data_IF_460852639730
#
_entry.id   IF_460852639730
#
_cell.length_a   1.000
_cell.length_b   1.000
_cell.length_c   1.000
_cell.angle_alpha   90.00
_cell.angle_beta   90.00
_cell.angle_gamma   90.00
#
_symmetry.space_group_name_H-M   'P 1'
#
loop_
_entity.id
_entity.type
_entity.pdbx_description
1 polymer ?
#
# COMPACT_ATOMS: atom_id res chain seq x y z
N UNK A 1 33.88 -57.26 -19.43
CA UNK A 1 34.18 -55.69 -19.92
C UNK A 1 32.88 -54.92 -19.33
N UNK A 2 33.30 -54.38 -18.57
CA UNK A 2 32.48 -53.84 -17.66
C UNK A 2 32.08 -52.45 -17.79
N UNK A 3 30.77 -52.47 -18.75
CA UNK A 3 30.41 -51.11 -19.43
C UNK A 3 30.39 -50.29 -17.97
N UNK A 4 30.76 -49.35 -17.47
CA UNK A 4 30.44 -48.09 -16.59
C UNK A 4 29.67 -47.27 -17.31
N UNK A 5 28.55 -47.58 -17.11
CA UNK A 5 28.03 -46.25 -17.56
C UNK A 5 27.59 -45.25 -16.53
N UNK A 6 28.79 -44.53 -16.29
CA UNK A 6 28.49 -43.18 -14.73
C UNK A 6 27.35 -42.49 -15.71
N UNK A 7 26.47 -42.61 -14.90
CA UNK A 7 24.93 -42.07 -15.10
C UNK A 7 25.40 -40.62 -14.58
N UNK A 8 26.11 -39.71 -15.35
CA UNK A 8 26.13 -38.16 -15.09
C UNK A 8 24.71 -37.77 -14.61
N UNK A 9 24.07 -37.92 -13.35
CA UNK A 9 23.02 -37.31 -12.67
C UNK A 9 23.30 -36.13 -13.12
N UNK A 10 22.82 -35.39 -14.01
CA UNK A 10 23.22 -33.97 -14.41
C UNK A 10 21.94 -33.50 -13.35
N UNK A 11 22.55 -32.56 -12.38
CA UNK A 11 21.18 -32.23 -11.36
C UNK A 11 21.41 -30.48 -11.84
N UNK A 12 20.37 -31.09 -12.54
CA UNK A 12 19.97 -29.87 -13.41
C UNK A 12 19.31 -28.77 -11.88
N UNK A 13 20.39 -28.48 -11.17
CA UNK A 13 19.86 -27.15 -10.24
C UNK A 13 19.16 -26.08 -10.54
N UNK A 14 17.78 -25.96 -11.14
CA UNK A 14 17.08 -25.38 -11.61
C UNK A 14 17.49 -24.24 -10.67
N UNK A 15 17.81 -23.38 -10.80
CA UNK A 15 17.96 -21.89 -9.70
C UNK A 15 17.04 -21.39 -10.46
N UNK A 16 15.64 -21.20 -9.93
CA UNK A 16 14.70 -20.61 -10.09
C UNK A 16 15.22 -18.90 -9.39
N UNK A 17 15.84 -18.13 -10.19
CA UNK A 17 15.98 -16.83 -9.72
C UNK A 17 14.70 -16.49 -9.95
N UNK A 18 14.33 -16.27 -8.27
CA UNK A 18 12.82 -15.17 -8.45
C UNK A 18 13.46 -14.11 -8.12
N UNK A 19 13.18 -13.06 -9.61
CA UNK A 19 13.57 -11.79 -9.86
C UNK A 19 12.76 -11.37 -8.44
N UNK A 20 13.54 -10.93 -7.35
CA UNK A 20 13.11 -10.05 -6.01
C UNK A 20 12.90 -9.04 -6.78
N UNK A 21 11.74 -8.62 -6.49
CA UNK A 21 11.50 -7.04 -7.31
C UNK A 21 12.11 -6.46 -6.46
N UNK A 22 13.38 -5.95 -6.52
CA UNK A 22 13.52 -4.89 -5.64
C UNK A 22 13.10 -3.38 -5.07
N UNK A 23 13.22 -3.83 -3.62
CA UNK A 23 12.08 -2.11 -3.40
C UNK A 23 12.83 -0.81 -4.05
N UNK A 24 11.35 -0.10 -4.29
CA UNK A 24 12.07 0.92 -4.89
C UNK A 24 11.85 1.84 -3.53
N UNK A 25 12.70 2.64 -3.90
CA UNK A 25 12.96 4.26 -3.17
C UNK A 25 11.99 5.32 -3.80
N UNK A 26 11.39 5.20 -4.80
CA UNK A 26 10.52 5.93 -5.50
C UNK A 26 9.08 5.38 -6.28
N UNK A 27 8.33 4.75 -5.17
CA UNK A 27 7.14 4.21 -5.84
C UNK A 27 6.23 5.21 -6.10
N UNK A 28 5.56 4.41 -7.13
CA UNK A 28 4.18 5.58 -7.39
C UNK A 28 3.42 4.92 -7.27
N UNK A 29 2.25 5.08 -6.41
CA UNK A 29 0.79 4.58 -6.10
C UNK A 29 -0.03 5.47 -6.01
N UNK A 30 -1.44 5.16 -6.88
CA UNK A 30 -2.57 5.49 -6.63
C UNK A 30 -3.67 4.97 -6.20
N UNK A 31 -4.01 4.87 -5.12
CA UNK A 31 -5.29 4.13 -4.66
C UNK A 31 -6.80 4.66 -3.83
N UNK A 32 -7.50 4.50 -4.25
CA UNK A 32 -9.08 4.97 -3.92
C UNK A 32 -9.01 5.02 -2.19
N UNK A 33 -9.29 6.08 -2.01
CA UNK A 33 -9.89 6.56 -0.52
C UNK A 33 -11.02 7.00 -0.47
N UNK A 34 -12.28 6.79 0.26
CA UNK A 34 -13.43 7.15 0.93
C UNK A 34 -13.40 8.33 1.56
N UNK A 35 -13.90 9.83 1.14
CA UNK A 35 -13.76 11.07 1.79
C UNK A 35 -14.74 11.52 0.74
N UNK A 36 -14.55 13.15 1.81
CA UNK A 36 -15.91 14.22 0.79
C UNK A 36 -15.55 15.02 0.52
N UNK A 37 -14.60 16.21 1.64
CA UNK A 37 -14.15 17.29 1.70
C UNK A 37 -12.57 17.90 1.99
N UNK A 38 -12.56 18.91 1.80
CA UNK A 38 -11.30 19.45 2.64
C UNK A 38 -10.25 18.84 3.54
N UNK A 39 -11.69 18.72 4.71
CA UNK A 39 -11.12 18.40 5.83
C UNK A 39 -10.66 16.73 5.60
N UNK A 40 -11.16 16.36 5.21
CA UNK A 40 -10.73 14.77 4.32
C UNK A 40 -9.82 14.50 3.62
N UNK A 41 -9.45 15.85 3.05
CA UNK A 41 -7.72 15.58 1.90
C UNK A 41 -6.89 15.77 3.08
N UNK A 42 -6.76 16.83 3.90
CA UNK A 42 -6.33 17.30 5.23
C UNK A 42 -6.01 15.84 6.22
N UNK A 43 -7.06 15.08 6.41
CA UNK A 43 -6.82 13.87 7.44
C UNK A 43 -6.20 12.84 6.83
N UNK A 44 -6.64 12.55 5.34
CA UNK A 44 -6.12 11.44 4.65
C UNK A 44 -4.68 11.24 4.41
N UNK A 45 -4.13 12.61 3.97
CA UNK A 45 -2.72 13.09 3.70
C UNK A 45 -1.75 12.91 4.74
N UNK A 46 -2.54 13.29 5.90
CA UNK A 46 -1.61 13.54 7.28
C UNK A 46 -1.75 12.15 7.68
N UNK A 47 -2.60 11.59 7.75
CA UNK A 47 -2.62 10.01 7.81
C UNK A 47 -1.32 9.00 6.90
N UNK A 48 -1.23 9.56 5.66
CA UNK A 48 0.01 8.92 4.92
C UNK A 48 0.88 9.32 5.58
N UNK A 49 1.32 10.79 5.61
CA UNK A 49 2.60 11.21 5.93
C UNK A 49 2.72 10.71 7.52
N UNK A 50 2.00 10.12 8.19
CA UNK A 50 2.86 9.59 9.32
C UNK A 50 3.88 7.92 9.76
N UNK A 51 3.23 7.70 8.13
CA UNK A 51 4.27 6.42 7.93
C UNK A 51 4.72 6.56 7.20
N UNK A 52 6.25 6.23 8.11
CA UNK A 52 7.62 6.39 7.11
C UNK A 52 7.96 6.08 6.55
N UNK A 53 8.49 6.75 5.42
CA UNK A 53 9.20 6.21 4.36
C UNK A 53 7.75 6.90 3.31
N UNK A 54 6.54 7.54 3.27
CA UNK A 54 6.00 8.38 2.49
C UNK A 54 6.74 9.69 2.19
N UNK A 55 6.76 9.94 0.96
CA UNK A 55 7.25 11.22 0.52
C UNK A 55 6.52 11.97 0.04
N UNK A 56 5.18 11.56 -0.58
CA UNK A 56 4.56 12.44 -1.02
C UNK A 56 3.20 11.83 -0.95
N UNK A 57 1.91 12.36 -0.70
CA UNK A 57 0.27 12.34 -0.48
C UNK A 57 -0.11 12.87 -0.65
N UNK A 58 -0.99 13.02 -2.22
CA UNK A 58 -1.99 13.89 -2.56
C UNK A 58 -3.00 12.92 -2.69
N UNK A 59 -4.15 14.00 -1.82
CA UNK A 59 -5.57 13.72 -2.33
C UNK A 59 -6.38 13.97 -3.43
N UNK A 60 -7.39 13.81 -4.35
CA UNK A 60 -7.97 14.50 -5.41
C UNK A 60 -9.54 14.14 -4.74
N UNK A 61 -9.96 15.02 -4.03
CA UNK A 61 -11.74 15.31 -3.95
C UNK A 61 -12.71 14.70 -4.48
N UNK A 62 -12.38 15.32 -5.69
CA UNK A 62 -12.89 14.82 -7.14
C UNK A 62 -12.74 13.36 -7.38
N UNK A 63 -12.24 12.54 -7.55
CA UNK A 63 -11.76 11.30 -8.44
C UNK A 63 -11.40 10.39 -6.93
N UNK A 64 -11.58 11.12 -5.51
CA UNK A 64 -11.02 10.02 -4.70
C UNK A 64 -9.75 9.48 -4.48
N UNK A 65 -8.87 9.65 -5.30
CA UNK A 65 -7.51 8.99 -6.07
C UNK A 65 -6.72 9.39 -4.67
N UNK A 66 -6.18 8.86 -4.13
CA UNK A 66 -4.42 9.36 -2.95
C UNK A 66 -3.13 9.13 -4.10
N UNK A 67 -2.89 10.15 -4.49
CA UNK A 67 -1.32 9.61 -5.21
C UNK A 67 -0.03 9.78 -4.29
N UNK A 68 0.68 8.88 -4.12
CA UNK A 68 1.72 8.41 -3.30
C UNK A 68 3.35 8.12 -4.02
N UNK A 69 4.11 8.69 -3.33
CA UNK A 69 5.73 8.60 -3.24
C UNK A 69 6.32 7.98 -2.15
N UNK A 70 6.24 6.72 -2.16
CA UNK A 70 6.49 6.15 -1.27
C UNK A 70 8.40 5.15 -1.39
N UNK A 71 8.93 4.97 -0.22
CA UNK A 71 9.65 4.44 -0.14
C UNK A 71 9.38 2.87 0.41
N UNK A 72 9.47 1.73 -0.54
CA UNK A 72 8.84 0.55 -0.51
C UNK A 72 10.24 -0.25 0.61
N UNK A 73 11.21 0.10 0.77
CA UNK A 73 12.35 -0.30 1.69
C UNK A 73 11.97 0.10 3.20
N UNK A 74 11.17 1.08 3.41
CA UNK A 74 10.50 1.35 4.80
C UNK A 74 8.85 1.12 5.14
N UNK A 75 8.29 1.10 4.62
CA UNK A 75 7.01 0.83 3.96
C UNK A 75 6.49 0.20 2.73
N UNK A 76 4.95 -0.38 3.20
CA UNK A 76 4.32 -0.32 2.31
C UNK A 76 2.86 0.04 2.41
N UNK A 77 2.06 -0.20 1.13
CA UNK A 77 0.52 0.38 0.91
C UNK A 77 -0.19 -0.59 2.08
N UNK A 78 -0.09 -1.50 2.43
CA UNK A 78 -0.70 -1.97 3.78
C UNK A 78 -0.76 -0.91 4.77
N UNK A 79 0.39 -0.72 5.38
CA UNK A 79 0.98 -0.11 6.66
C UNK A 79 -0.11 1.40 6.18
N UNK A 80 -0.22 1.77 4.92
CA UNK A 80 -0.76 3.11 4.81
C UNK A 80 -2.21 3.05 4.57
N UNK A 81 -2.82 2.24 4.48
CA UNK A 81 -3.66 1.87 4.23
C UNK A 81 -4.71 1.48 5.85
N UNK A 82 -3.85 0.99 6.60
CA UNK A 82 -3.90 0.71 7.54
C UNK A 82 -4.13 2.21 9.10
N UNK A 83 -2.92 2.54 8.45
CA UNK A 83 -2.69 3.93 8.86
C UNK A 83 -4.31 4.89 8.72
N UNK A 84 -4.46 5.25 7.42
CA UNK A 84 -5.87 5.77 7.09
C UNK A 84 -6.77 5.53 7.09
N UNK A 85 -7.49 4.22 7.78
CA UNK A 85 -7.88 3.58 8.27
C UNK A 85 -8.63 3.93 9.74
N UNK A 86 -7.41 3.99 10.38
CA UNK A 86 -7.12 4.66 12.08
C UNK A 86 -7.93 6.14 12.18
N UNK A 87 -8.00 6.75 11.19
CA UNK A 87 -8.51 8.06 10.87
C UNK A 87 -9.90 8.00 10.79
N UNK A 88 -10.79 7.08 9.87
CA UNK A 88 -11.46 7.07 9.95
C UNK A 88 -12.16 6.90 8.14
N UNK A 89 -11.03 6.48 7.40
CA UNK A 89 -11.47 6.58 6.00
C UNK A 89 -10.90 5.22 5.23
N UNK A 90 -12.28 4.56 4.81
CA UNK A 90 -11.70 3.44 4.04
C UNK A 90 -11.17 3.23 2.87
N UNK A 91 -10.42 2.47 2.78
CA UNK A 91 -10.04 2.27 1.44
C UNK A 91 -10.49 0.90 1.00
N UNK A 92 -10.36 0.64 -0.61
CA UNK A 92 -10.91 -0.63 -0.98
C UNK A 92 -10.73 -2.36 -0.23
N UNK A 93 -9.46 -2.67 0.60
CA UNK A 93 -9.08 -3.66 0.84
C UNK A 93 -9.20 -4.07 2.81
N UNK A 94 -8.99 -2.11 3.38
CA UNK A 94 -8.74 -1.81 4.82
C UNK A 94 -10.02 -0.80 4.87
N UNK A 95 -10.75 -0.92 5.96
CA UNK A 95 -11.81 0.01 6.26
C UNK A 95 -11.48 0.02 7.81
N UNK A 96 -12.43 1.46 7.94
CA UNK A 96 -12.43 1.84 9.27
C UNK A 96 -13.30 1.00 9.95
N UNK A 97 -13.06 1.02 11.51
CA UNK A 97 -13.75 0.79 12.52
C UNK A 97 -14.94 1.55 12.32
N UNK A 98 -15.91 1.02 12.82
CA UNK A 98 -17.32 2.10 12.70
C UNK A 98 -17.65 2.92 13.62
N UNK A 99 -16.39 2.94 15.30
CA UNK A 99 -15.86 4.11 15.60
C UNK A 99 -15.21 5.62 15.10
N UNK A 100 -14.25 4.92 14.54
CA UNK A 100 -13.24 6.06 13.74
C UNK A 100 -14.19 6.68 12.87
N UNK A 101 -15.00 6.04 11.38
CA UNK A 101 -16.07 6.17 10.89
C UNK A 101 -17.10 7.79 11.66
N UNK A 102 -17.38 7.25 12.78
CA UNK A 102 -18.79 7.78 13.69
C UNK A 102 -17.34 9.23 14.39
N UNK A 103 -16.56 9.38 14.47
CA UNK A 103 -15.63 10.32 15.24
C UNK A 103 -15.29 11.32 14.12
N UNK A 104 -15.64 11.17 13.07
CA UNK A 104 -15.19 12.18 11.71
C UNK A 104 -16.56 13.48 11.86
N UNK A 105 -16.09 14.60 11.40
CA UNK A 105 -16.95 15.68 11.39
C UNK A 105 -18.19 15.25 10.17
N UNK A 106 -19.04 15.94 10.34
CA UNK A 106 -20.19 15.88 9.54
C UNK A 106 -20.11 15.81 8.25
N UNK A 107 -19.42 16.51 7.73
CA UNK A 107 -18.85 16.61 6.15
C UNK A 107 -17.86 16.00 5.87
N UNK A 108 -17.36 15.24 6.73
CA UNK A 108 -16.51 13.97 6.26
C UNK A 108 -16.94 12.72 6.75
N UNK A 109 -18.36 12.26 6.86
CA UNK A 109 -18.78 10.96 7.01
C UNK A 109 -19.10 10.74 5.34
N UNK A 110 -18.84 10.27 4.79
CA UNK A 110 -18.83 9.84 3.43
C UNK A 110 -19.69 8.24 3.26
N UNK A 111 -20.62 8.37 2.16
CA UNK A 111 -21.34 7.27 2.48
C UNK A 111 -20.52 5.70 2.11
N UNK A 112 -20.85 4.87 3.15
CA UNK A 112 -20.37 3.35 3.17
C UNK A 112 -20.86 2.16 2.21
#
# INVERSE_FOLDING_TARGET
MKNKILGILLLIVVFSTQAQEKANKNAKYTIEVNGNCELCKKRIENAAFEVKGVKSAVWDIASHQLSLIINEEKCSLLLIKQQIAKVGHDTKEVKATDSAYENLHGCCKYQR
#
